data_IF_172916352055
#
_entry.id   IF_172916352055
#
_cell.length_a   1.000
_cell.length_b   1.000
_cell.length_c   1.000
_cell.angle_alpha   90.00
_cell.angle_beta   90.00
_cell.angle_gamma   90.00
#
_symmetry.space_group_name_H-M   'P 1'
#
loop_
_entity.id
_entity.type
_entity.pdbx_description
1 polymer ?
#
# COMPACT_ATOMS: atom_id res chain seq x y z
N UNK A 1 11.26 -1.27 -2.57
CA UNK A 1 10.42 -0.71 -2.51
C UNK A 1 9.39 -1.96 -2.09
N UNK A 2 8.84 -2.14 -1.33
CA UNK A 2 8.26 -3.32 -1.30
C UNK A 2 6.81 -3.55 -0.05
N UNK A 3 5.28 -3.84 -0.49
CA UNK A 3 4.57 -3.42 -0.18
C UNK A 3 4.48 -4.02 1.54
N UNK A 4 4.15 -3.04 2.33
CA UNK A 4 4.53 -3.38 3.95
C UNK A 4 3.47 -4.37 4.14
N UNK A 5 2.12 -4.57 3.33
CA UNK A 5 1.10 -6.01 3.30
C UNK A 5 1.12 -6.79 2.51
N UNK A 6 2.41 -7.03 1.88
CA UNK A 6 2.26 -8.04 0.49
C UNK A 6 4.11 -8.43 -0.13
N UNK A 7 4.30 -9.51 -1.06
CA UNK A 7 5.85 -9.33 -1.60
C UNK A 7 5.22 -8.39 -2.83
N UNK A 8 4.39 -7.41 -2.99
CA UNK A 8 4.10 -6.95 -4.37
C UNK A 8 5.57 -5.30 -4.43
N UNK A 9 5.44 -4.86 -5.11
CA UNK A 9 6.19 -4.07 -5.50
C UNK A 9 5.22 -2.69 -4.73
N UNK A 10 5.59 -2.09 -4.05
CA UNK A 10 4.49 -0.71 -3.42
C UNK A 10 5.13 0.37 -4.58
N UNK A 11 3.83 0.70 -4.48
CA UNK A 11 3.31 1.91 -5.88
C UNK A 11 2.73 3.06 -4.87
N UNK A 12 1.95 3.27 -3.71
CA UNK A 12 1.73 4.29 -3.30
C UNK A 12 2.74 4.38 -1.54
N UNK A 13 3.06 5.47 -1.17
CA UNK A 13 3.08 5.81 0.58
C UNK A 13 2.14 6.75 0.94
N UNK A 14 1.11 6.07 2.10
CA UNK A 14 0.55 6.56 2.81
C UNK A 14 0.96 7.99 3.46
N UNK A 15 0.33 9.32 3.35
CA UNK A 15 0.78 10.78 3.76
C UNK A 15 0.72 10.32 5.35
N UNK A 16 0.01 10.25 5.65
CA UNK A 16 -0.39 10.13 7.57
C UNK A 16 0.44 8.59 8.23
N UNK A 17 0.63 7.83 7.17
CA UNK A 17 1.26 6.16 8.14
C UNK A 17 2.88 6.03 8.10
N UNK A 18 3.21 6.56 6.47
CA UNK A 18 4.11 6.26 6.32
C UNK A 18 4.20 4.99 5.31
N UNK A 19 2.94 4.16 5.31
CA UNK A 19 2.79 2.68 4.87
C UNK A 19 2.99 3.22 3.38
N UNK A 20 3.81 1.78 3.05
CA UNK A 20 3.90 1.71 1.89
C UNK A 20 3.39 0.54 1.16
N UNK A 21 2.06 0.84 -0.05
CA UNK A 21 0.81 -0.45 -0.21
C UNK A 21 1.41 -0.50 -2.08
N UNK A 22 1.34 -1.72 -2.21
CA UNK A 22 1.12 -1.76 -3.53
C UNK A 22 -0.58 -1.12 -3.92
N UNK A 23 -0.81 -1.31 -5.26
CA UNK A 23 -2.45 -0.62 -6.24
C UNK A 23 -3.05 -1.82 -5.48
N UNK A 24 -3.24 -3.11 -5.31
CA UNK A 24 -3.97 -3.94 -4.78
C UNK A 24 -4.55 -3.48 -3.92
N UNK A 25 -3.73 -3.69 -2.54
CA UNK A 25 -3.71 -3.33 -1.11
C UNK A 25 -4.23 -1.51 -0.71
N UNK A 26 -4.05 -1.25 -1.61
CA UNK A 26 -4.41 0.64 -1.81
C UNK A 26 -6.06 0.35 -1.78
N UNK A 27 -5.94 0.11 -2.74
CA UNK A 27 -7.42 0.36 -3.35
C UNK A 27 -8.58 -0.70 -2.40
N UNK A 28 -8.10 -2.04 -1.97
CA UNK A 28 -8.99 -2.69 -0.97
C UNK A 28 -8.47 -1.71 0.96
N UNK A 29 -8.14 -1.02 0.61
CA UNK A 29 -7.65 -0.14 1.75
C UNK A 29 -8.80 1.07 1.68
N UNK A 30 -9.37 1.58 0.87
CA UNK A 30 -10.23 2.37 0.27
C UNK A 30 -11.44 2.10 0.11
N UNK A 31 -11.86 1.06 -0.17
CA UNK A 31 -13.37 0.42 -0.33
C UNK A 31 -14.03 0.20 1.27
N UNK A 32 -13.83 0.12 2.30
CA UNK A 32 -14.14 -0.35 3.48
C UNK A 32 -14.09 1.10 4.30
#
# INVERSE_FOLDING_TARGET
MTCDRCENQAAYTRKYSGEKLCSQCFSKSIIK
#
